data_IF_911662075991
#
_entry.id   IF_911662075991
#
_cell.length_a   1.000
_cell.length_b   1.000
_cell.length_c   1.000
_cell.angle_alpha   90.00
_cell.angle_beta   90.00
_cell.angle_gamma   90.00
#
_symmetry.space_group_name_H-M   'P 1'
#
loop_
_entity.id
_entity.type
_entity.pdbx_description
1 polymer ?
#
# COMPACT_ATOMS: atom_id res chain seq x y z
N UNK A 1 23.78 15.81 5.03
CA UNK A 1 23.44 14.76 4.02
C UNK A 1 23.19 14.90 2.68
N UNK A 2 23.90 15.07 2.01
CA UNK A 2 23.52 15.71 0.15
C UNK A 2 22.47 15.39 -0.34
N UNK A 3 21.06 16.02 -0.40
CA UNK A 3 20.14 15.67 -1.13
C UNK A 3 20.77 16.04 -2.94
N UNK A 4 21.07 14.81 -3.07
CA UNK A 4 21.26 14.85 -4.99
C UNK A 4 20.03 15.08 -5.73
N UNK A 5 20.94 16.25 -6.62
CA UNK A 5 19.89 17.10 -7.64
C UNK A 5 18.90 16.86 -7.95
N UNK A 6 17.70 16.39 -7.25
CA UNK A 6 16.63 16.45 -7.67
C UNK A 6 15.45 17.18 -8.73
N UNK A 7 16.40 18.16 -9.08
CA UNK A 7 15.74 19.30 -10.47
C UNK A 7 15.35 18.19 -11.39
N UNK A 8 16.24 17.51 -12.00
CA UNK A 8 15.82 16.88 -13.34
C UNK A 8 14.97 15.95 -13.63
N UNK A 9 14.60 15.00 -12.29
CA UNK A 9 13.42 14.07 -12.69
C UNK A 9 12.54 15.02 -12.16
N UNK A 10 12.25 15.65 -11.48
CA UNK A 10 11.24 17.38 -11.05
C UNK A 10 10.18 17.79 -12.49
N UNK A 11 11.27 18.01 -13.16
CA UNK A 11 10.85 19.10 -13.92
C UNK A 11 11.06 18.12 -15.54
N UNK A 12 11.37 17.55 -15.31
CA UNK A 12 10.98 16.16 -16.92
C UNK A 12 9.62 15.67 -16.93
N UNK A 13 9.24 15.77 -15.91
CA UNK A 13 7.62 14.95 -15.29
C UNK A 13 6.59 15.72 -15.15
N UNK A 14 6.82 16.73 -14.53
CA UNK A 14 5.42 18.12 -14.35
C UNK A 14 6.55 19.06 -15.08
N UNK A 15 6.25 19.52 -16.06
CA UNK A 15 7.01 20.50 -17.28
C UNK A 15 7.09 21.67 -16.47
N UNK A 16 7.75 22.73 -15.80
CA UNK A 16 7.70 23.67 -14.80
C UNK A 16 6.19 24.67 -14.78
N UNK A 17 5.95 24.66 -16.14
CA UNK A 17 4.60 25.14 -16.37
C UNK A 17 3.35 24.21 -15.87
N UNK A 18 3.21 23.50 -16.30
CA UNK A 18 2.07 22.35 -15.94
C UNK A 18 1.55 22.14 -14.08
N UNK A 19 3.31 22.28 -13.22
CA UNK A 19 2.97 22.06 -11.92
C UNK A 19 2.34 23.66 -11.12
N UNK A 20 2.95 24.73 -11.98
CA UNK A 20 2.27 26.30 -11.80
C UNK A 20 0.61 25.70 -11.89
N UNK A 21 0.22 24.90 -12.59
CA UNK A 21 -1.47 25.44 -13.28
C UNK A 21 -2.01 24.13 -12.57
N UNK A 22 -1.80 23.67 -11.37
CA UNK A 22 -2.44 23.07 -10.23
C UNK A 22 -3.10 24.30 -9.07
N UNK A 23 -3.96 24.87 -9.61
CA UNK A 23 -4.39 26.38 -8.96
C UNK A 23 -4.89 26.02 -7.26
N UNK A 24 -4.98 25.04 -7.21
CA UNK A 24 -5.65 24.18 -5.73
C UNK A 24 -4.41 23.57 -4.87
N UNK A 25 -3.54 23.37 -5.46
CA UNK A 25 -2.25 22.59 -4.77
C UNK A 25 -1.59 23.83 -3.55
N UNK A 26 -2.10 23.75 -2.56
CA UNK A 26 -1.19 24.56 -1.15
C UNK A 26 -0.21 23.78 -1.02
N UNK A 27 1.10 24.39 -0.87
CA UNK A 27 2.50 23.55 0.29
C UNK A 27 2.11 23.47 1.26
N UNK A 28 2.56 22.00 1.91
CA UNK A 28 2.04 21.83 3.34
C UNK A 28 2.67 22.68 4.30
N UNK A 29 2.06 23.17 5.28
CA UNK A 29 3.18 23.82 6.51
C UNK A 29 4.25 22.60 7.14
N UNK A 30 5.58 23.22 7.42
CA UNK A 30 6.70 22.73 7.84
C UNK A 30 6.32 21.81 9.15
N UNK A 31 5.38 22.77 9.87
CA UNK A 31 4.92 22.11 11.12
C UNK A 31 4.10 20.87 10.99
N UNK A 32 3.74 21.05 10.17
CA UNK A 32 2.67 19.74 9.73
C UNK A 32 3.92 18.14 9.19
N UNK A 33 4.25 19.03 8.16
CA UNK A 33 5.10 17.67 7.62
C UNK A 33 6.41 17.07 8.87
N UNK A 34 6.57 18.06 9.51
CA UNK A 34 7.83 17.93 10.79
C UNK A 34 6.88 16.38 11.83
N UNK A 35 5.50 17.10 12.20
CA UNK A 35 4.85 16.38 13.23
C UNK A 35 4.20 15.40 12.71
N UNK A 36 3.45 14.99 11.17
CA UNK A 36 3.40 13.88 10.59
C UNK A 36 4.71 12.70 10.21
N UNK A 37 6.24 13.15 9.96
CA UNK A 37 7.25 12.83 9.86
C UNK A 37 7.44 11.81 11.16
N UNK A 38 7.74 12.61 12.52
CA UNK A 38 7.68 12.49 13.74
C UNK A 38 6.91 11.11 14.11
N UNK A 39 5.91 11.21 13.80
CA UNK A 39 4.68 10.73 14.48
C UNK A 39 4.43 8.85 13.39
N UNK A 40 5.04 9.25 11.73
CA UNK A 40 5.40 8.26 11.01
C UNK A 40 6.26 7.49 11.70
N UNK A 41 7.64 7.43 12.09
CA UNK A 41 8.71 6.89 12.90
C UNK A 41 8.44 6.74 13.93
N UNK A 42 8.15 7.09 14.69
CA UNK A 42 7.51 7.05 16.16
C UNK A 42 6.89 5.66 16.07
N UNK A 43 5.54 5.77 14.84
CA UNK A 43 4.39 4.58 15.40
C UNK A 43 5.60 3.30 14.39
N UNK A 44 6.01 3.94 13.26
CA UNK A 44 6.58 2.31 12.47
C UNK A 44 7.43 1.73 13.67
N UNK A 45 8.81 2.67 13.95
CA UNK A 45 9.44 1.70 15.37
C UNK A 45 8.56 1.11 16.32
N UNK A 46 7.63 1.51 17.15
CA UNK A 46 7.06 1.15 17.73
C UNK A 46 6.58 -0.24 17.35
N UNK A 47 6.04 -0.72 16.15
CA UNK A 47 5.42 -1.65 15.50
C UNK A 47 5.97 -2.69 15.20
N UNK A 48 7.68 -2.03 14.36
CA UNK A 48 8.85 -3.26 14.52
C UNK A 48 9.41 -3.65 15.56
N UNK A 49 9.59 -2.58 16.56
CA UNK A 49 10.07 -3.26 17.81
C UNK A 49 9.20 -4.63 18.81
N UNK A 50 7.94 -4.23 18.85
CA UNK A 50 6.71 -4.81 19.18
C UNK A 50 6.40 -6.11 18.61
N UNK A 51 6.43 -5.89 17.30
CA UNK A 51 5.68 -6.80 16.66
C UNK A 51 6.73 -7.59 15.15
N UNK A 52 7.00 -7.02 14.65
CA UNK A 52 8.38 -7.41 13.42
C UNK A 52 8.93 -8.05 13.86
N UNK A 53 10.15 -7.58 14.79
CA UNK A 53 10.89 -8.61 14.85
C UNK A 53 10.67 -10.28 15.27
N UNK A 54 9.60 -10.56 15.87
CA UNK A 54 9.60 -12.23 15.83
C UNK A 54 8.54 -12.75 15.34
N UNK A 55 7.52 -12.18 14.36
CA UNK A 55 6.24 -12.33 13.57
C UNK A 55 7.22 -12.60 12.05
N UNK A 56 7.80 -11.82 11.93
CA UNK A 56 8.43 -11.78 10.58
C UNK A 56 8.98 -13.37 10.28
N UNK A 57 10.02 -13.86 11.49
CA UNK A 57 10.47 -15.10 11.31
C UNK A 57 9.52 -16.13 10.86
N UNK A 58 8.94 -16.06 11.93
CA UNK A 58 7.07 -16.92 11.90
C UNK A 58 6.98 -17.06 10.43
N UNK A 59 6.16 -16.21 10.02
CA UNK A 59 5.86 -15.92 8.92
C UNK A 59 6.65 -16.44 7.69
N UNK A 60 8.03 -15.87 7.74
CA UNK A 60 8.62 -16.50 6.92
C UNK A 60 9.26 -17.85 6.35
N UNK A 61 9.04 -18.62 7.86
CA UNK A 61 9.40 -20.27 7.82
C UNK A 61 7.92 -20.62 7.28
N UNK A 62 6.84 -20.18 7.73
CA UNK A 62 5.04 -20.50 6.77
C UNK A 62 5.28 -20.66 5.60
N UNK A 63 5.70 -19.19 4.76
CA UNK A 63 5.90 -18.97 3.48
C UNK A 63 6.82 -19.80 2.67
N UNK A 64 7.62 -20.12 3.76
CA UNK A 64 8.67 -21.21 2.68
C UNK A 64 8.54 -22.98 2.99
N UNK A 65 7.50 -23.26 4.10
CA UNK A 65 6.66 -24.42 3.94
C UNK A 65 5.24 -24.34 3.02
N UNK A 66 4.84 -23.41 2.52
CA UNK A 66 3.46 -22.82 1.69
C UNK A 66 3.81 -23.40 0.19
N UNK A 67 5.30 -22.33 -0.18
CA UNK A 67 5.96 -22.96 -1.57
C UNK A 67 7.38 -22.20 -1.81
N UNK A 68 7.80 -22.94 -2.27
CA UNK A 68 9.61 -22.35 -2.90
C UNK A 68 10.10 -21.39 -3.21
N UNK A 69 11.04 -20.73 -3.28
CA UNK A 69 11.64 -19.59 -3.17
C UNK A 69 11.72 -18.21 -2.11
N UNK A 70 11.71 -17.05 -2.20
CA UNK A 70 12.32 -15.51 -1.74
C UNK A 70 10.59 -15.65 -0.91
N UNK A 71 11.39 -15.02 0.67
CA UNK A 71 10.07 -14.82 1.74
C UNK A 71 9.57 -13.42 1.44
N UNK A 72 10.23 -12.36 1.13
CA UNK A 72 10.46 -11.31 0.91
C UNK A 72 9.83 -10.93 -0.94
N UNK A 73 8.68 -10.00 -1.18
CA UNK A 73 8.50 -9.90 -2.31
C UNK A 73 8.69 -8.03 -2.68
N UNK A 74 9.56 -7.73 -3.50
CA UNK A 74 10.41 -6.52 -3.72
C UNK A 74 9.68 -6.33 -5.12
N UNK A 75 8.88 -5.00 -4.99
CA UNK A 75 8.74 -4.45 -5.99
C UNK A 75 8.50 -2.82 -6.42
N UNK A 76 9.42 -2.57 -7.66
CA UNK A 76 9.48 -1.11 -7.86
C UNK A 76 8.07 -0.47 -7.89
N UNK A 77 8.09 0.30 -7.24
CA UNK A 77 6.54 1.39 -6.90
C UNK A 77 7.72 3.13 -7.13
N UNK A 78 6.17 3.84 -7.37
CA UNK A 78 6.08 5.25 -8.00
C UNK A 78 6.08 5.79 -6.39
N UNK A 79 7.14 6.83 -6.07
CA UNK A 79 7.20 7.26 -4.92
C UNK A 79 7.38 9.30 -5.33
N UNK A 80 7.27 10.16 -4.05
CA UNK A 80 7.54 11.26 -4.36
C UNK A 80 8.47 11.33 -5.25
N UNK A 81 7.91 12.46 -6.00
CA UNK A 81 8.00 13.52 -7.53
C UNK A 81 8.94 12.64 -8.50
N UNK A 82 8.04 11.31 -8.47
CA UNK A 82 8.21 10.53 -9.44
C UNK A 82 9.39 9.27 -9.10
N UNK A 83 9.73 9.52 -7.93
CA UNK A 83 11.42 8.93 -7.33
C UNK A 83 10.63 7.54 -7.30
N UNK A 84 11.09 6.56 -7.86
CA UNK A 84 10.94 5.07 -7.59
C UNK A 84 11.64 4.36 -6.48
N UNK A 85 11.15 3.27 -5.93
CA UNK A 85 11.81 2.97 -4.88
C UNK A 85 11.05 1.30 -4.62
N UNK A 86 11.90 0.42 -3.76
CA UNK A 86 11.13 -0.83 -3.71
C UNK A 86 10.41 -0.85 -2.71
N UNK A 87 8.98 -0.91 -2.83
CA UNK A 87 8.21 -1.31 -1.89
C UNK A 87 8.23 -2.90 -1.04
N UNK A 88 8.54 -3.33 0.11
CA UNK A 88 8.60 -4.69 0.70
C UNK A 88 7.45 -5.00 1.04
N UNK A 89 6.93 -6.30 0.62
CA UNK A 89 5.97 -7.33 1.03
C UNK A 89 6.02 -8.50 1.51
N UNK A 90 5.47 -9.20 2.14
CA UNK A 90 5.35 -11.05 1.86
C UNK A 90 4.98 -11.53 1.02
N UNK A 91 6.03 -12.70 0.19
CA UNK A 91 5.19 -13.21 -0.76
C UNK A 91 4.24 -14.03 -0.58
N UNK A 92 2.96 -13.56 -1.07
CA UNK A 92 1.55 -14.36 -1.16
C UNK A 92 1.00 -15.11 -2.36
N UNK A 93 2.20 -15.20 -3.35
CA UNK A 93 2.03 -15.72 -4.82
C UNK A 93 3.21 -16.41 -4.87
N UNK A 94 2.95 -17.73 -5.82
CA UNK A 94 4.08 -18.60 -5.91
C UNK A 94 5.22 -17.63 -6.96
N UNK A 95 6.24 -17.81 -7.12
CA UNK A 95 7.21 -17.28 -7.96
C UNK A 95 6.80 -17.38 -9.46
N UNK A 96 6.70 -16.28 -10.07
CA UNK A 96 6.74 -15.90 -11.82
C UNK A 96 7.22 -14.91 -12.25
N UNK A 97 7.24 -14.70 -13.64
CA UNK A 97 7.74 -14.05 -14.24
C UNK A 97 6.84 -12.40 -14.90
N UNK A 98 5.50 -12.45 -14.06
CA UNK A 98 4.31 -11.56 -14.39
C UNK A 98 3.79 -10.80 -13.09
N UNK A 99 4.95 -10.61 -12.19
CA UNK A 99 4.66 -9.92 -10.89
C UNK A 99 4.45 -8.47 -10.95
N UNK A 100 5.48 -7.94 -12.40
CA UNK A 100 5.84 -7.05 -12.56
C UNK A 100 4.96 -6.07 -13.64
N UNK A 101 4.24 -6.97 -14.06
CA UNK A 101 3.81 -6.83 -15.59
C UNK A 101 1.94 -6.94 -15.36
N UNK A 102 1.41 -7.57 -14.54
CA UNK A 102 -0.01 -8.13 -14.48
C UNK A 102 -0.46 -7.97 -12.89
N UNK A 103 -1.62 -6.79 -12.51
CA UNK A 103 -2.12 -7.20 -11.33
C UNK A 103 -2.63 -8.50 -10.94
N UNK A 104 -2.91 -8.38 -9.78
CA UNK A 104 -3.53 -9.93 -8.94
C UNK A 104 -5.29 -9.43 -9.71
N UNK A 105 -5.55 -10.82 -9.79
CA UNK A 105 -6.90 -10.98 -10.30
C UNK A 105 -7.71 -11.59 -9.01
N UNK A 106 -9.07 -11.35 -8.72
CA UNK A 106 -9.70 -12.08 -7.55
C UNK A 106 -9.79 -13.81 -8.18
N UNK A 107 -9.41 -14.36 -7.25
CA UNK A 107 -9.27 -15.80 -7.23
C UNK A 107 -8.35 -16.37 -8.17
N UNK A 108 -7.46 -15.64 -8.16
CA UNK A 108 -5.62 -15.84 -8.92
C UNK A 108 -4.94 -17.24 -8.34
N UNK A 109 -5.23 -18.09 -9.45
CA UNK A 109 -4.50 -19.50 -8.86
C UNK A 109 -2.75 -19.16 -8.85
N UNK A 110 -2.11 -18.19 -8.89
CA UNK A 110 -0.69 -17.75 -8.40
C UNK A 110 -0.73 -17.66 -7.00
N UNK A 111 -2.17 -16.89 -6.42
CA UNK A 111 -2.20 -16.58 -4.50
C UNK A 111 -2.38 -18.45 -4.21
N UNK A 112 -1.17 -18.32 -3.07
CA UNK A 112 -0.71 -19.48 -2.17
C UNK A 112 -1.90 -19.87 -0.98
N UNK A 113 -2.57 -20.62 -0.64
CA UNK A 113 -3.20 -20.71 0.69
C UNK A 113 -3.28 -20.14 1.57
N UNK A 114 -1.75 -20.04 2.10
CA UNK A 114 -1.09 -19.17 2.76
C UNK A 114 -1.17 -17.40 2.83
N UNK A 115 -0.70 -17.35 1.31
CA UNK A 115 -0.68 -16.26 1.00
C UNK A 115 -2.32 -15.35 0.88
N UNK A 116 -3.32 -15.81 0.66
CA UNK A 116 -4.59 -15.43 0.85
C UNK A 116 -5.06 -15.27 1.73
N UNK A 117 -4.02 -15.90 3.15
CA UNK A 117 -4.74 -15.67 4.18
C UNK A 117 -3.97 -14.27 4.71
N UNK A 118 -2.72 -14.32 4.40
CA UNK A 118 -1.91 -12.96 4.69
C UNK A 118 -2.24 -11.56 3.99
N UNK A 119 -3.23 -11.64 3.02
CA UNK A 119 -3.82 -10.54 1.78
C UNK A 119 -4.89 -9.98 2.68
N UNK A 120 -5.52 -10.74 3.43
CA UNK A 120 -6.71 -10.54 3.84
C UNK A 120 -6.72 -9.79 5.11
N UNK A 121 -5.51 -10.56 6.15
CA UNK A 121 -5.48 -10.40 7.22
C UNK A 121 -4.42 -8.91 7.08
N UNK A 122 -4.22 -8.46 5.95
CA UNK A 122 -2.73 -7.28 5.63
C UNK A 122 -1.32 -7.90 5.50
N UNK A 123 -1.26 -8.62 6.76
CA UNK A 123 0.16 -9.33 6.92
C UNK A 123 0.82 -9.05 6.65
N UNK A 124 0.76 -9.20 4.82
CA UNK A 124 2.00 -9.16 4.19
C UNK A 124 2.16 -8.05 3.27
N UNK A 125 1.43 -6.44 4.19
CA UNK A 125 1.87 -5.33 4.36
C UNK A 125 2.91 -4.95 5.32
N UNK A 126 2.95 -5.54 6.50
CA UNK A 126 3.88 -5.61 7.26
C UNK A 126 5.42 -4.98 7.32
N UNK A 127 5.85 -5.29 6.43
CA UNK A 127 7.52 -5.12 5.87
C UNK A 127 7.55 -3.79 5.31
N UNK A 128 6.35 -3.05 4.70
CA UNK A 128 6.26 -1.52 4.53
C UNK A 128 6.36 -0.57 5.30
N UNK A 129 6.34 -0.95 6.42
CA UNK A 129 7.01 -0.07 7.85
C UNK A 129 8.58 0.34 8.08
N UNK A 130 9.12 -0.42 7.22
CA UNK A 130 10.39 -0.03 7.08
C UNK A 130 10.72 0.76 5.58
N UNK A 131 10.08 0.65 4.75
CA UNK A 131 10.03 1.86 3.98
C UNK A 131 9.79 3.11 4.57
N UNK A 132 8.90 3.06 5.23
CA UNK A 132 8.53 4.16 6.41
C UNK A 132 9.77 4.65 7.19
N UNK A 133 10.13 3.93 8.16
CA UNK A 133 11.28 4.21 8.52
C UNK A 133 12.80 4.54 7.59
N UNK A 134 12.75 3.89 6.40
CA UNK A 134 14.14 4.81 5.33
C UNK A 134 12.90 6.17 4.93
N UNK A 135 12.14 6.37 4.97
CA UNK A 135 11.51 7.58 4.49
C UNK A 135 11.25 7.40 3.02
N UNK A 136 10.90 6.51 2.73
CA UNK A 136 10.84 6.33 1.18
C UNK A 136 8.99 6.23 0.89
N UNK A 137 7.90 6.09 2.61
CA UNK A 137 6.85 6.26 2.64
C UNK A 137 6.20 6.61 3.71
N UNK A 138 5.03 7.19 4.25
CA UNK A 138 4.59 6.83 5.25
C UNK A 138 3.38 6.51 5.12
N UNK A 139 2.91 6.52 7.01
CA UNK A 139 1.40 5.72 7.24
C UNK A 139 0.36 6.34 6.54
N UNK A 140 0.07 7.05 6.46
CA UNK A 140 -0.98 7.91 5.45
C UNK A 140 -0.74 8.39 4.54
N UNK A 141 -0.84 8.28 3.60
CA UNK A 141 -0.83 9.08 1.76
C UNK A 141 -1.57 7.91 0.63
N UNK A 142 -1.61 9.05 -0.15
CA UNK A 142 -1.80 7.62 -1.69
C UNK A 142 -0.94 6.65 -1.96
N UNK A 143 -1.59 5.67 -2.27
CA UNK A 143 -1.04 4.24 -2.51
C UNK A 143 0.06 4.53 -3.41
N UNK A 144 1.03 3.76 -3.36
CA UNK A 144 2.04 3.68 -4.06
C UNK A 144 1.36 2.25 -5.11
N UNK A 145 1.39 3.30 -6.53
CA UNK A 145 0.94 2.08 -7.84
C UNK A 145 2.67 1.82 -8.23
N UNK A 146 2.51 0.54 -9.46
CA UNK A 146 3.83 0.02 -10.26
C UNK A 146 3.91 1.25 -11.43
N UNK A 147 4.68 1.51 -11.84
CA UNK A 147 5.37 1.98 -12.84
C UNK A 147 4.79 1.98 -14.29
N UNK A 148 3.84 0.59 -14.69
CA UNK A 148 3.16 0.36 -15.38
C UNK A 148 2.16 0.81 -15.54
N UNK A 149 1.35 0.63 -13.98
CA UNK A 149 -0.48 1.31 -13.61
C UNK A 149 -0.11 2.92 -13.85
N UNK A 150 1.08 3.56 -12.81
CA UNK A 150 1.21 4.69 -13.07
C UNK A 150 0.63 5.53 -14.55
N UNK A 151 1.87 4.61 -15.55
CA UNK A 151 1.68 5.15 -16.77
C UNK A 151 0.45 5.01 -17.62
N UNK A 152 0.26 3.84 -17.23
CA UNK A 152 -2.14 3.32 -17.81
C UNK A 152 -2.41 4.47 -17.56
N UNK A 153 -2.50 5.01 -15.86
CA UNK A 153 -3.70 5.69 -15.02
C UNK A 153 -3.11 7.63 -16.01
N UNK A 154 -2.07 7.38 -16.04
CA UNK A 154 -2.01 9.26 -16.56
C UNK A 154 -2.49 9.18 -18.02
N UNK A 155 -2.38 8.59 -18.55
CA UNK A 155 -3.07 8.27 -20.25
C UNK A 155 -4.47 8.22 -20.16
N UNK A 156 -4.75 8.01 -19.03
CA UNK A 156 -6.65 8.49 -18.92
C UNK A 156 -7.35 9.24 -18.38
N UNK A 157 -6.18 9.93 -17.22
CA UNK A 157 -5.91 11.13 -16.45
C UNK A 157 -5.33 11.68 -16.62
N UNK A 158 -4.73 13.22 -17.42
CA UNK A 158 -3.37 13.62 -17.22
C UNK A 158 -3.24 14.20 -15.70
N UNK A 159 -3.78 14.79 -15.14
CA UNK A 159 -3.55 14.60 -13.56
C UNK A 159 -3.21 14.20 -12.70
N UNK A 160 -3.20 12.61 -12.96
CA UNK A 160 -2.65 11.70 -11.76
C UNK A 160 -1.59 11.85 -11.28
N UNK A 161 -0.81 12.25 -11.75
CA UNK A 161 0.60 12.30 -11.23
C UNK A 161 0.35 13.52 -9.84
N UNK A 162 -0.60 14.09 -9.98
CA UNK A 162 -0.66 14.97 -8.72
C UNK A 162 -0.67 14.24 -7.12
N UNK A 163 -0.85 12.93 -7.13
CA UNK A 163 -0.56 11.50 -5.91
C UNK A 163 0.74 11.91 -5.27
N UNK A 164 1.52 11.82 -6.39
CA UNK A 164 2.80 11.98 -6.69
C UNK A 164 3.47 13.26 -5.53
N UNK A 165 2.74 14.16 -5.36
CA UNK A 165 3.40 15.33 -4.87
C UNK A 165 3.50 15.09 -3.38
N UNK A 166 3.19 13.71 -2.75
CA UNK A 166 3.02 13.40 -1.23
C UNK A 166 3.58 12.17 -1.28
N UNK A 167 4.42 12.10 -0.06
CA UNK A 167 5.41 10.41 0.15
C UNK A 167 4.04 9.72 0.23
N UNK A 168 4.18 8.47 -0.58
CA UNK A 168 3.16 6.88 -0.50
C UNK A 168 2.95 6.74 0.24
N UNK A 169 1.19 6.15 0.94
CA UNK A 169 1.10 5.78 1.98
C UNK A 169 1.15 4.17 2.35
N UNK A 170 1.04 3.46 3.57
CA UNK A 170 0.90 2.12 3.80
C UNK A 170 -0.79 2.19 3.54
N UNK A 171 -1.30 3.20 4.23
CA UNK A 171 -3.03 3.45 4.14
C UNK A 171 -3.13 4.23 3.28
N UNK A 172 -3.99 5.07 3.02
CA UNK A 172 -4.63 6.39 2.15
C UNK A 172 -6.20 6.19 2.36
N UNK A 173 -6.76 7.70 1.41
CA UNK A 173 -7.84 7.95 1.38
C UNK A 173 -9.04 7.44 0.51
N UNK A 174 -8.56 7.11 -0.63
CA UNK A 174 -8.63 6.00 -1.82
C UNK A 174 -8.84 4.24 -1.17
N UNK A 175 -7.84 4.14 -0.43
CA UNK A 175 -7.54 2.92 0.44
C UNK A 175 -9.63 2.46 1.30
N UNK A 176 -9.41 3.51 2.48
CA UNK A 176 -10.89 3.86 3.10
C UNK A 176 -12.27 3.82 2.74
N UNK A 177 -11.95 4.42 1.24
CA UNK A 177 -13.25 4.60 0.39
C UNK A 177 -13.39 3.48 -0.33
N UNK A 178 -12.75 2.07 -0.21
CA UNK A 178 -13.04 0.82 -1.04
C UNK A 178 -12.31 0.61 -2.25
N UNK A 179 -11.34 2.21 -2.86
CA UNK A 179 -10.31 1.73 -3.71
C UNK A 179 -9.33 1.49 -3.46
N UNK A 180 -8.94 0.47 -2.95
CA UNK A 180 -7.47 -0.80 -2.29
C UNK A 180 -7.46 -1.61 -3.24
N UNK A 181 -8.03 -2.49 -4.01
CA UNK A 181 -8.28 -3.31 -5.15
C UNK A 181 -8.04 -3.31 -6.84
N UNK A 182 -7.88 -4.14 -7.44
CA UNK A 182 -8.19 -3.93 -9.24
C UNK A 182 -9.16 -2.50 -9.40
N UNK A 183 -8.30 -2.10 -10.60
CA UNK A 183 -8.98 -1.18 -11.13
C UNK A 183 -9.13 -1.99 -12.52
N UNK A 184 -10.42 -1.45 -12.89
CA UNK A 184 -11.01 -2.79 -14.34
C UNK A 184 -11.99 -1.32 -14.91
N UNK A 185 -12.19 -0.15 -14.55
CA UNK A 185 -12.59 0.54 -15.46
C UNK A 185 -11.95 2.20 -15.58
N UNK A 186 -11.87 3.18 -16.00
CA UNK A 186 -12.08 3.87 -16.28
C UNK A 186 -12.35 4.73 -14.97
N UNK A 187 -14.13 4.69 -14.03
CA UNK A 187 -14.32 5.54 -13.44
C UNK A 187 -13.76 4.90 -11.84
N UNK A 188 -13.06 3.64 -11.77
CA UNK A 188 -12.32 3.37 -10.58
C UNK A 188 -11.06 4.08 -10.56
N UNK A 189 -10.40 4.31 -11.53
CA UNK A 189 -8.98 5.70 -11.86
C UNK A 189 -9.26 6.70 -11.47
N UNK A 190 -11.09 7.43 -12.13
CA UNK A 190 -11.05 8.40 -11.87
C UNK A 190 -11.44 8.54 -10.26
N UNK A 191 -11.96 7.71 -9.66
CA UNK A 191 -12.52 8.24 -8.30
C UNK A 191 -11.58 7.96 -7.78
N UNK A 192 -10.64 7.03 -7.45
CA UNK A 192 -9.14 6.96 -7.08
C UNK A 192 -8.62 7.90 -6.88
N UNK A 193 -8.31 8.76 -8.17
CA UNK A 193 -7.74 9.53 -8.57
C UNK A 193 -8.13 11.11 -7.65
N UNK A 194 -9.61 10.60 -7.57
CA UNK A 194 -10.33 12.11 -6.61
C UNK A 194 -9.83 11.86 -5.27
N UNK A 195 -10.05 10.70 -4.75
CA UNK A 195 -9.36 10.62 -3.62
C UNK A 195 -8.25 10.91 -3.25
N UNK A 196 -7.08 10.66 -3.89
CA UNK A 196 -5.79 10.97 -3.49
C UNK A 196 -5.63 12.33 -4.29
N UNK A 197 -6.28 12.94 -4.91
CA UNK A 197 -6.00 14.40 -4.79
C UNK A 197 -6.85 14.74 -3.76
N UNK A 198 -7.87 14.67 -3.20
CA UNK A 198 -8.75 15.47 -2.45
C UNK A 198 -7.70 15.48 -0.82
N UNK A 199 -7.41 13.94 -0.74
CA UNK A 199 -5.91 13.84 0.33
C UNK A 199 -4.54 14.94 0.49
N UNK A 200 -4.49 15.01 -1.20
CA UNK A 200 -2.97 15.71 -1.37
C UNK A 200 -3.30 17.26 -0.87
N UNK A 201 -4.50 17.78 -1.21
CA UNK A 201 -5.10 19.20 -1.35
C UNK A 201 -5.69 19.17 0.45
N UNK A 202 -6.23 18.47 1.06
CA UNK A 202 -6.59 18.52 2.24
C UNK A 202 -5.33 17.70 3.43
N UNK A 203 -4.50 17.50 3.22
CA UNK A 203 -3.88 16.86 4.39
C UNK A 203 -3.48 17.56 5.27
N UNK A 204 -3.75 17.00 6.45
CA UNK A 204 -3.46 17.56 7.83
C UNK A 204 -3.61 15.94 9.17
N UNK A 205 -3.26 16.63 10.33
CA UNK A 205 -3.06 15.18 11.14
C UNK A 205 -4.24 14.68 11.73
N UNK A 206 -5.45 15.81 11.89
CA UNK A 206 -6.87 15.34 12.19
C UNK A 206 -7.54 14.22 10.89
N UNK A 207 -7.21 14.70 9.48
CA UNK A 207 -7.32 13.53 8.54
C UNK A 207 -6.60 12.47 8.46
N UNK A 208 -5.30 12.43 9.11
CA UNK A 208 -4.28 11.13 8.98
C UNK A 208 -4.77 10.36 10.28
N UNK A 209 -5.35 10.69 10.93
CA UNK A 209 -5.90 9.86 12.55
C UNK A 209 -7.15 9.32 12.20
N UNK A 210 -8.22 10.21 11.32
CA UNK A 210 -9.66 9.53 10.77
C UNK A 210 -9.16 8.66 9.75
N UNK A 211 -8.37 8.31 8.76
CA UNK A 211 -7.73 7.62 8.32
C UNK A 211 -7.42 6.28 8.71
N UNK A 212 -6.20 6.45 10.10
CA UNK A 212 -6.17 5.81 10.29
C UNK A 212 -6.93 4.85 11.25
N UNK A 213 -7.63 5.21 11.85
CA UNK A 213 -8.55 4.39 12.89
C UNK A 213 -9.89 4.16 11.57
N UNK A 214 -10.20 4.74 10.64
CA UNK A 214 -10.96 3.78 9.71
C UNK A 214 -10.57 2.55 9.29
N UNK A 215 -9.08 2.27 8.66
CA UNK A 215 -8.16 1.47 8.31
C UNK A 215 -8.35 0.19 9.37
N UNK A 216 -8.34 0.35 10.27
CA UNK A 216 -8.02 -0.45 12.03
C UNK A 216 -9.34 -0.97 11.52
N UNK A 217 -10.77 0.02 11.89
CA UNK A 217 -11.95 -0.94 12.07
C UNK A 217 -11.96 -1.74 10.53
N UNK A 218 -11.73 -1.13 9.86
CA UNK A 218 -11.28 -2.01 8.18
C UNK A 218 -11.29 -3.93 8.66
N UNK A 219 -9.94 -3.27 8.48
CA UNK A 219 -8.87 -4.67 8.81
C UNK A 219 -9.63 -5.74 9.66
N UNK A 220 -9.72 -4.98 11.29
CA UNK A 220 -10.90 -5.18 12.55
C UNK A 220 -11.74 -6.49 11.65
N UNK A 221 -13.21 -5.58 10.86
CA UNK A 221 -14.15 -6.05 10.33
C UNK A 221 -13.71 -7.29 9.55
N UNK A 222 -12.71 -7.19 8.92
CA UNK A 222 -12.39 -8.66 7.83
C UNK A 222 -11.54 -9.72 8.52
N UNK A 223 -10.81 -9.29 9.52
CA UNK A 223 -10.57 -10.37 10.20
C UNK A 223 -11.15 -10.93 11.62
N UNK A 224 -12.21 -10.21 11.76
CA UNK A 224 -13.36 -10.86 12.01
C UNK A 224 -14.80 -11.76 11.39
N UNK A 225 -14.83 -11.67 10.40
CA UNK A 225 -15.26 -12.13 8.70
C UNK A 225 -14.53 -13.24 8.90
N UNK A 226 -13.24 -13.51 9.10
CA UNK A 226 -12.41 -14.57 8.48
C UNK A 226 -12.70 -15.81 9.63
N UNK A 227 -12.38 -15.38 11.17
CA UNK A 227 -12.62 -16.30 11.71
C UNK A 227 -14.06 -16.84 11.93
N UNK A 228 -15.19 -16.19 12.03
CA UNK A 228 -16.25 -16.20 11.62
C UNK A 228 -16.26 -17.51 11.14
N UNK A 229 -15.82 -17.25 8.98
CA UNK A 229 -16.19 -17.88 8.09
C UNK A 229 -15.30 -19.69 8.63
N UNK A 230 -13.86 -19.45 9.46
CA UNK A 230 -12.95 -21.19 10.22
C UNK A 230 -14.06 -21.41 10.85
N UNK A 231 -15.05 -21.08 11.99
CA UNK A 231 -15.57 -21.76 12.66
C UNK A 231 -16.93 -22.35 11.28
N UNK A 232 -17.44 -22.17 10.85
CA UNK A 232 -18.87 -22.43 10.21
C UNK A 232 -18.23 -23.18 8.82
N UNK A 233 -16.92 -23.94 9.21
CA UNK A 233 -16.55 -24.61 7.97
C UNK A 233 -15.96 -25.81 8.40
N UNK A 234 -16.08 -26.01 10.07
CA UNK A 234 -15.68 -27.54 10.97
C UNK A 234 -16.32 -28.37 9.86
N UNK A 235 -15.27 -29.53 9.82
CA UNK A 235 -16.34 -30.29 9.42
C UNK A 235 -16.95 -31.21 9.86
N UNK A 236 -18.32 -32.04 9.35
CA UNK A 236 -19.64 -32.26 10.18
C UNK A 236 -18.46 -33.45 10.33
N UNK A 237 -18.09 -33.94 11.83
CA UNK A 237 -17.83 -35.21 12.34
C UNK A 237 -18.49 -36.62 12.29
N UNK A 238 -19.82 -35.84 12.28
CA UNK A 238 -20.94 -37.16 12.01
C UNK A 238 -20.66 -37.97 10.43
N UNK A 239 -20.27 -37.39 9.44
CA UNK A 239 -19.77 -38.03 7.86
C UNK A 239 -18.63 -38.73 7.84
N UNK A 240 -17.86 -38.83 8.45
CA UNK A 240 -16.58 -39.35 8.84
C UNK A 240 -16.80 -40.55 9.34
N UNK A 241 -17.32 -40.79 10.27
CA UNK A 241 -17.99 -42.03 11.02
C UNK A 241 -18.45 -43.12 10.44
N UNK A 242 -18.52 -42.61 9.29
CA UNK A 242 -19.94 -43.35 7.83
C UNK A 242 -19.76 -44.26 6.66
N UNK A 243 -18.15 -43.59 6.63
CA UNK A 243 -17.42 -44.71 5.67
C UNK A 243 -16.19 -44.86 6.24
#
# INVERSE_FOLDING_TARGET
MYLPQSTNLRQKRFGEEEFSLSPTYKKKSRTYLFAKRAFDLTLSLTVTILFLWWLIPILAILIKLDSRGPVFFMQKRVGLYGRTFYCLKLRTMVVNKHADSRQAEKDDPRITMLGNFLRLSCLDELPQFFNVILGQMTIVGPRPHMIKDCEEFTRHVPEYALRELMRPGITGMAQIKGYRGKTTSFFDIFHRFQWDAFYVRNANFLLDIRIIQKTFAQVVGSMLKLLKKTETTEPNFAELKRA
#
